data_IF_346376724644
#
_entry.id   IF_346376724644
#
_cell.length_a   1.000
_cell.length_b   1.000
_cell.length_c   1.000
_cell.angle_alpha   90.00
_cell.angle_beta   90.00
_cell.angle_gamma   90.00
#
_symmetry.space_group_name_H-M   'P 1'
#
loop_
_entity.id
_entity.type
_entity.pdbx_description
1 polymer ?
#
# COMPACT_ATOMS: atom_id res chain seq x y z
N UNK A 1 16.57 10.49 -31.52
CA UNK A 1 17.23 10.48 -30.14
C UNK A 1 16.30 10.54 -28.97
N UNK A 2 15.94 11.87 -28.72
CA UNK A 2 15.00 12.39 -27.50
C UNK A 2 13.52 11.26 -27.45
N UNK A 3 12.74 10.86 -28.64
CA UNK A 3 12.13 10.25 -28.60
C UNK A 3 12.18 8.55 -27.63
N UNK A 4 13.10 7.97 -27.96
CA UNK A 4 13.59 6.64 -27.74
C UNK A 4 14.18 7.03 -25.96
N UNK A 5 14.15 8.34 -25.29
CA UNK A 5 14.33 8.38 -23.83
C UNK A 5 12.73 8.50 -23.17
N UNK A 6 11.82 9.16 -23.80
CA UNK A 6 10.39 9.50 -23.71
C UNK A 6 9.69 7.85 -23.13
N UNK A 7 10.23 6.81 -24.28
CA UNK A 7 9.39 5.38 -24.53
C UNK A 7 10.13 4.94 -23.74
N UNK A 8 11.04 4.86 -23.00
CA UNK A 8 11.88 4.09 -21.96
C UNK A 8 11.12 4.82 -20.59
N UNK A 9 11.08 5.87 -20.51
CA UNK A 9 10.80 6.84 -19.54
C UNK A 9 9.02 6.41 -19.26
N UNK A 10 7.99 6.26 -20.10
CA UNK A 10 6.69 6.19 -19.85
C UNK A 10 7.24 3.98 -19.29
N UNK A 11 7.88 3.20 -20.05
CA UNK A 11 8.14 2.25 -19.84
C UNK A 11 8.02 1.57 -18.29
N UNK A 12 9.45 2.20 -18.15
CA UNK A 12 9.65 2.12 -16.61
C UNK A 12 8.90 2.78 -15.70
N UNK A 13 7.78 3.77 -15.71
CA UNK A 13 6.96 4.18 -15.00
C UNK A 13 5.62 3.37 -15.02
N UNK A 14 5.27 2.82 -15.96
CA UNK A 14 4.20 1.70 -16.14
C UNK A 14 4.50 0.50 -15.30
N UNK A 15 6.07 0.01 -15.23
CA UNK A 15 6.12 -0.86 -14.54
C UNK A 15 6.06 -0.61 -13.44
N UNK A 16 6.57 0.12 -12.63
CA UNK A 16 6.33 1.13 -11.33
C UNK A 16 4.78 1.09 -10.71
N UNK A 17 3.88 1.05 -11.97
CA UNK A 17 2.23 2.03 -11.41
C UNK A 17 1.64 -0.29 -10.88
N UNK A 18 2.27 -0.86 -12.23
CA UNK A 18 1.68 -2.09 -11.90
C UNK A 18 2.29 -2.70 -10.62
N UNK A 19 3.38 -2.83 -10.07
CA UNK A 19 4.28 -3.00 -9.25
C UNK A 19 3.27 -2.26 -7.65
N UNK A 20 2.82 -0.92 -7.80
CA UNK A 20 2.52 -0.54 -7.02
C UNK A 20 0.79 -0.89 -6.92
N UNK A 21 0.16 -1.19 -7.88
CA UNK A 21 -1.21 -1.77 -7.83
C UNK A 21 -1.43 -3.46 -7.11
N UNK A 22 -0.48 -4.04 -7.13
CA UNK A 22 0.08 -5.40 -7.01
C UNK A 22 0.18 -5.24 -5.25
N UNK A 23 1.29 -4.14 -4.97
CA UNK A 23 1.15 -3.67 -3.56
C UNK A 23 0.09 -3.57 -2.56
N UNK A 24 -0.76 -2.50 -3.40
CA UNK A 24 -2.04 -2.14 -2.91
C UNK A 24 -3.42 -3.48 -2.58
N UNK A 25 -3.21 -4.28 -3.83
CA UNK A 25 -3.87 -5.61 -3.69
C UNK A 25 -3.36 -6.52 -2.64
N UNK A 26 -2.29 -6.25 -2.17
CA UNK A 26 -1.73 -7.43 -0.96
C UNK A 26 -2.46 -6.32 0.34
N UNK A 27 -1.74 -5.35 0.09
CA UNK A 27 -2.68 -4.64 1.41
C UNK A 27 -3.58 -4.37 2.13
N UNK A 28 -4.56 -4.49 0.61
CA UNK A 28 -6.16 -4.64 1.26
C UNK A 28 -6.21 -5.83 1.57
N UNK A 29 -5.80 -6.87 0.81
CA UNK A 29 -5.78 -8.28 1.54
C UNK A 29 -5.83 -8.83 2.71
N UNK A 30 -4.23 -8.05 3.04
CA UNK A 30 -3.68 -8.09 4.48
C UNK A 30 -4.77 -6.98 5.65
N UNK A 31 -5.31 -6.42 4.91
CA UNK A 31 -6.62 -5.95 5.75
C UNK A 31 -7.46 -6.44 6.49
N UNK A 32 -8.12 -7.71 5.76
CA UNK A 32 -8.68 -9.12 5.70
C UNK A 32 -8.09 -10.25 6.98
N UNK A 33 -7.00 -10.28 7.02
CA UNK A 33 -6.00 -10.93 7.90
C UNK A 33 -6.81 -10.71 9.54
N UNK A 34 -6.95 -9.35 10.07
CA UNK A 34 -7.22 -9.27 11.20
C UNK A 34 -8.42 -9.52 11.67
N UNK A 35 -9.15 -9.64 10.97
CA UNK A 35 -11.09 -9.68 11.13
C UNK A 35 -10.74 -11.34 10.64
N UNK A 36 -10.39 -12.60 10.09
CA UNK A 36 -10.20 -13.28 9.96
C UNK A 36 -9.53 -14.05 11.17
N UNK A 37 -8.36 -13.46 11.75
CA UNK A 37 -8.14 -13.99 13.17
C UNK A 37 -8.97 -13.66 14.29
N UNK A 38 -9.47 -12.76 13.90
CA UNK A 38 -10.74 -12.45 15.14
C UNK A 38 -11.97 -13.78 14.91
N UNK A 39 -12.65 -13.70 13.83
CA UNK A 39 -13.81 -14.70 13.83
C UNK A 39 -13.25 -15.96 13.29
N UNK A 40 -12.27 -16.36 13.47
CA UNK A 40 -11.89 -17.72 12.91
C UNK A 40 -11.26 -18.01 13.98
N UNK A 41 -9.89 -17.87 14.82
CA UNK A 41 -9.25 -18.22 15.24
C UNK A 41 -9.59 -18.10 17.29
N UNK A 42 -9.87 -16.60 17.24
CA UNK A 42 -10.73 -16.36 18.14
C UNK A 42 -12.15 -16.94 18.80
N UNK A 43 -12.51 -17.05 17.35
CA UNK A 43 -13.91 -17.74 17.55
C UNK A 43 -15.13 -17.01 17.78
N UNK A 44 -14.87 -15.44 18.01
CA UNK A 44 -15.51 -14.31 17.75
C UNK A 44 -16.66 -14.70 16.85
N UNK A 45 -18.39 -14.97 17.52
CA UNK A 45 -19.49 -14.74 16.41
C UNK A 45 -19.60 -14.13 15.68
N UNK A 46 -20.02 -14.12 14.65
CA UNK A 46 -20.10 -12.75 13.60
C UNK A 46 -21.25 -11.76 13.85
N UNK A 47 -22.18 -11.79 14.53
CA UNK A 47 -23.23 -11.37 15.17
C UNK A 47 -22.50 -10.21 16.27
N UNK A 48 -21.52 -10.65 17.04
CA UNK A 48 -20.97 -9.67 18.21
C UNK A 48 -20.11 -8.46 17.40
N UNK A 49 -20.01 -7.54 18.40
CA UNK A 49 -19.21 -6.46 17.83
C UNK A 49 -17.84 -6.87 18.03
N UNK A 50 -16.82 -6.00 17.26
CA UNK A 50 -15.37 -6.62 17.39
C UNK A 50 -14.45 -5.70 18.18
N UNK A 51 -15.33 -4.99 18.53
CA UNK A 51 -15.21 -3.66 19.61
C UNK A 51 -14.20 -4.02 20.88
N UNK A 52 -14.82 -4.82 21.67
CA UNK A 52 -14.27 -5.70 22.66
C UNK A 52 -12.97 -6.16 22.84
N UNK A 53 -12.79 -6.87 21.09
CA UNK A 53 -11.80 -7.56 20.71
C UNK A 53 -10.62 -6.93 19.73
N UNK A 54 -10.58 -5.77 19.74
CA UNK A 54 -10.02 -4.88 18.92
C UNK A 54 -8.21 -4.44 19.84
N UNK A 55 -7.78 -4.77 19.71
CA UNK A 55 -5.96 -4.54 20.24
C UNK A 55 -5.42 -3.30 19.65
N UNK A 56 -5.05 -2.33 20.47
CA UNK A 56 -4.31 -1.51 20.34
C UNK A 56 -3.19 -2.03 19.29
N UNK A 57 -2.82 -2.51 19.19
CA UNK A 57 -1.45 -3.56 17.98
C UNK A 57 -1.92 -3.88 16.93
N UNK A 58 -3.46 -4.11 17.01
CA UNK A 58 -4.27 -4.22 15.65
C UNK A 58 -4.48 -3.12 14.95
N UNK A 59 -5.47 -2.53 15.70
CA UNK A 59 -5.63 -0.98 15.58
C UNK A 59 -4.45 -0.14 14.66
N UNK A 60 -3.22 -0.45 15.34
CA UNK A 60 -1.86 0.27 14.47
C UNK A 60 -1.64 -0.67 13.10
N UNK A 61 -2.01 -1.88 13.06
CA UNK A 61 -1.83 -2.64 11.90
C UNK A 61 -2.53 -1.91 10.96
N UNK A 62 -3.71 -1.97 11.12
CA UNK A 62 -5.13 -1.18 10.28
C UNK A 62 -4.50 -0.03 9.82
N UNK A 63 -4.31 1.08 10.85
CA UNK A 63 -3.69 2.40 10.08
C UNK A 63 -2.68 2.24 9.57
N UNK A 64 -2.01 1.39 9.58
CA UNK A 64 -0.18 1.09 9.05
C UNK A 64 -0.32 0.77 7.45
N UNK A 65 -1.57 -0.59 7.43
CA UNK A 65 -1.81 -0.46 5.95
C UNK A 65 -2.87 0.66 4.75
N UNK A 66 -3.62 0.87 6.22
CA UNK A 66 -4.49 1.77 5.32
C UNK A 66 -3.43 2.92 4.74
N UNK A 67 -2.47 3.63 5.52
CA UNK A 67 -1.21 4.31 5.28
C UNK A 67 -0.13 4.04 3.99
N UNK A 68 -0.28 2.28 3.81
CA UNK A 68 -0.02 1.85 2.69
C UNK A 68 -0.42 2.26 1.55
N UNK A 69 -1.44 1.90 1.04
CA UNK A 69 -2.92 1.63 0.46
C UNK A 69 -2.59 3.36 0.07
N UNK A 70 -3.02 4.25 0.88
CA UNK A 70 -3.21 5.92 0.86
C UNK A 70 -2.10 6.26 -0.29
N UNK A 71 -0.74 5.73 0.05
CA UNK A 71 0.66 6.32 -0.22
C UNK A 71 0.86 5.48 -1.96
N UNK A 72 0.34 4.26 -1.90
CA UNK A 72 0.58 3.65 -3.22
C UNK A 72 -0.60 4.07 -4.54
N UNK A 73 -2.09 4.81 -3.73
CA UNK A 73 -2.59 5.66 -4.71
C UNK A 73 -2.61 6.53 -5.02
N UNK A 74 -1.47 7.45 -4.16
CA UNK A 74 -0.97 8.91 -4.66
C UNK A 74 0.09 8.46 -5.33
N UNK A 75 0.95 7.74 -4.90
CA UNK A 75 2.08 7.32 -6.29
C UNK A 75 1.38 7.05 -7.58
N UNK A 76 0.54 6.27 -7.74
CA UNK A 76 -0.16 6.49 -8.94
C UNK A 76 -0.61 7.12 -9.78
N UNK A 77 -1.57 8.25 -8.71
CA UNK A 77 -2.07 9.52 -9.35
C UNK A 77 -0.96 10.28 -9.99
N UNK A 78 -0.03 10.35 -9.02
CA UNK A 78 1.55 11.16 -9.47
C UNK A 78 2.01 10.93 -10.67
N UNK A 79 2.41 9.32 -10.57
CA UNK A 79 2.57 8.97 -12.01
C UNK A 79 1.86 9.11 -13.10
N UNK A 80 0.87 8.55 -13.27
CA UNK A 80 -0.30 8.83 -14.34
C UNK A 80 -0.11 10.32 -14.54
N UNK A 81 -0.27 11.58 -13.78
CA UNK A 81 0.25 12.87 -13.96
C UNK A 81 1.68 12.69 -14.78
N UNK A 82 2.83 12.86 -13.91
CA UNK A 82 3.76 12.81 -14.50
C UNK A 82 4.49 12.25 -16.02
N UNK A 83 3.32 10.75 -16.42
CA UNK A 83 3.22 10.09 -17.58
C UNK A 83 2.55 11.16 -18.89
N UNK A 84 1.65 11.82 -18.16
CA UNK A 84 0.53 12.76 -18.98
C UNK A 84 1.03 13.93 -19.35
N UNK A 85 2.13 14.61 -18.70
CA UNK A 85 2.59 15.62 -18.69
C UNK A 85 4.29 15.25 -20.03
N UNK A 86 4.71 14.43 -19.98
CA UNK A 86 6.31 13.71 -20.50
C UNK A 86 5.70 13.55 -22.22
N UNK A 87 4.28 12.97 -21.98
CA UNK A 87 3.41 12.91 -23.31
C UNK A 87 3.11 14.06 -24.06
N UNK A 88 3.00 15.31 -23.39
CA UNK A 88 2.30 16.43 -24.29
C UNK A 88 3.21 17.51 -24.08
N UNK A 89 5.04 17.03 -23.75
CA UNK A 89 5.97 17.71 -24.03
C UNK A 89 6.59 18.44 -23.20
N UNK A 90 5.63 18.70 -22.17
CA UNK A 90 5.70 20.12 -20.81
C UNK A 90 6.63 19.58 -19.98
N UNK A 91 8.20 20.03 -20.18
CA UNK A 91 9.50 19.56 -18.82
C UNK A 91 9.25 19.38 -17.93
N UNK A 92 7.88 19.15 -17.43
CA UNK A 92 8.24 19.02 -16.18
C UNK A 92 9.53 18.00 -15.62
N UNK A 93 10.43 18.33 -14.33
CA UNK A 93 11.18 17.66 -14.52
C UNK A 93 10.81 15.91 -14.28
N UNK A 94 12.08 15.03 -14.82
CA UNK A 94 11.32 13.63 -14.71
C UNK A 94 11.95 13.46 -13.05
N UNK A 95 10.85 13.57 -12.45
CA UNK A 95 10.92 12.86 -11.05
C UNK A 95 10.31 11.80 -10.55
N UNK A 96 11.09 10.84 -10.27
CA UNK A 96 10.61 9.36 -9.78
C UNK A 96 10.08 9.91 -8.24
N UNK A 97 9.17 9.61 -7.80
CA UNK A 97 8.73 9.56 -6.85
C UNK A 97 8.78 8.43 -5.66
N UNK A 98 10.62 8.37 -5.24
CA UNK A 98 11.13 7.25 -4.85
C UNK A 98 10.63 7.14 -3.43
N UNK A 99 10.38 8.91 -2.45
CA UNK A 99 9.63 8.70 -1.38
C UNK A 99 8.70 7.99 -1.17
N UNK A 100 7.50 7.89 -2.04
CA UNK A 100 6.14 7.98 -2.09
C UNK A 100 6.64 6.13 -1.86
N UNK A 101 7.35 5.39 -2.66
CA UNK A 101 7.29 3.91 -3.24
C UNK A 101 8.30 3.70 -1.71
N UNK A 102 8.62 4.15 -0.99
CA UNK A 102 10.03 3.78 0.13
C UNK A 102 8.59 3.85 1.04
N UNK A 103 7.87 4.88 1.13
CA UNK A 103 6.80 5.05 2.04
C UNK A 103 5.68 3.77 2.40
N UNK A 104 5.22 3.81 1.15
CA UNK A 104 4.31 2.71 0.60
C UNK A 104 5.19 1.32 1.22
N UNK A 105 6.22 0.89 0.82
CA UNK A 105 6.92 -0.33 1.45
C UNK A 105 7.15 -0.52 2.93
N UNK A 106 7.76 0.20 3.49
CA UNK A 106 8.18 0.75 4.72
C UNK A 106 6.83 0.55 5.26
N UNK A 107 5.73 1.22 5.64
CA UNK A 107 4.22 1.40 6.10
C UNK A 107 3.56 -0.06 5.99
N UNK A 108 3.98 -0.77 4.65
CA UNK A 108 3.02 -2.12 4.15
C UNK A 108 3.90 -3.38 5.44
N UNK A 109 5.52 -3.08 5.50
CA UNK A 109 6.07 -4.35 6.38
C UNK A 109 5.74 -3.65 8.00
N UNK A 110 5.81 -2.62 8.19
CA UNK A 110 5.22 -2.06 9.38
C UNK A 110 4.56 -2.49 10.07
N UNK A 111 3.05 -2.41 8.73
CA UNK A 111 1.70 -2.85 9.20
C UNK A 111 1.75 -4.93 9.77
N UNK A 112 2.50 -5.30 8.82
CA UNK A 112 2.46 -6.71 8.46
C UNK A 112 2.89 -7.29 10.42
N UNK A 113 4.58 -6.52 10.51
CA UNK A 113 5.20 -6.80 11.74
C UNK A 113 4.36 -6.29 13.49
N UNK A 114 3.40 -4.81 13.24
CA UNK A 114 2.24 -4.88 14.10
C UNK A 114 1.50 -6.02 14.32
N UNK A 115 0.78 -6.30 13.19
CA UNK A 115 -0.05 -7.13 13.32
C UNK A 115 0.35 -9.05 13.86
N UNK A 116 1.61 -9.14 13.21
CA UNK A 116 2.76 -10.37 13.89
C UNK A 116 2.78 -10.21 15.54
N UNK A 117 2.90 -9.09 15.71
CA UNK A 117 3.34 -8.95 17.49
C UNK A 117 2.53 -8.66 17.89
N UNK A 118 0.93 -8.42 17.66
CA UNK A 118 -0.07 -8.31 18.15
C UNK A 118 -0.61 -9.71 18.49
N UNK A 119 -0.63 -10.91 17.70
CA UNK A 119 -0.70 -11.81 17.42
C UNK A 119 0.19 -12.80 18.16
N UNK A 120 0.84 -12.62 18.42
CA UNK A 120 2.61 -13.46 19.41
C UNK A 120 1.97 -13.00 21.03
N UNK A 121 1.73 -11.94 20.80
CA UNK A 121 1.47 -10.76 22.75
C UNK A 121 0.16 -11.03 22.92
N UNK A 122 -0.89 -11.74 22.05
CA UNK A 122 -2.14 -12.39 22.50
C UNK A 122 -2.19 -13.65 23.18
N UNK A 123 -1.22 -14.62 22.21
CA UNK A 123 -1.26 -16.11 22.76
C UNK A 123 -0.88 -16.00 24.63
#
# INVERSE_FOLDING_TARGET
MAEAHVENYVRMMSIWIDASKSCIQMALAALVLPVFFLRKVLGVPETAALRPYLDSWLLLSWAFLCVSIGSGLLYQITASRLVGDALVGTQSRRQYPHQLFWLMSASFFAGIVAFMAGVVLRR
#
